data_IF_653725756359
#
_entry.id   IF_653725756359
#
_cell.length_a   1.000
_cell.length_b   1.000
_cell.length_c   1.000
_cell.angle_alpha   90.00
_cell.angle_beta   90.00
_cell.angle_gamma   90.00
#
_symmetry.space_group_name_H-M   'P 1'
#
loop_
_entity.id
_entity.type
_entity.pdbx_description
1 polymer ?
#
# COMPACT_ATOMS: atom_id res chain seq x y z
N UNK A 1 -3.41 -24.51 13.32
CA UNK A 1 -3.55 -22.94 13.06
C UNK A 1 -4.57 -21.78 13.81
N UNK A 2 -3.84 -20.84 14.82
CA UNK A 2 -4.58 -19.68 15.14
C UNK A 2 -5.70 -18.98 13.68
N UNK A 3 -7.20 -19.44 14.46
CA UNK A 3 -8.38 -18.52 13.83
C UNK A 3 -7.50 -17.11 13.69
N UNK A 4 -7.29 -16.41 12.19
CA UNK A 4 -7.05 -14.95 12.13
C UNK A 4 -8.32 -14.29 12.97
N UNK A 5 -7.85 -13.45 13.62
CA UNK A 5 -9.13 -11.90 14.03
C UNK A 5 -9.65 -11.12 12.97
N UNK A 6 -9.14 -11.28 11.83
CA UNK A 6 -8.79 -10.40 10.75
C UNK A 6 -8.64 -11.05 9.31
N UNK A 7 -9.31 -10.20 7.97
CA UNK A 7 -9.17 -10.88 6.89
C UNK A 7 -8.28 -9.48 5.92
N UNK A 8 -7.74 -9.88 5.33
CA UNK A 8 -7.16 -9.47 4.17
C UNK A 8 -8.31 -9.49 2.83
N UNK A 9 -8.38 -8.75 2.43
CA UNK A 9 -9.96 -7.94 1.66
C UNK A 9 -8.97 -8.17 0.15
N UNK A 10 -8.34 -6.82 -0.55
CA UNK A 10 -8.02 -6.98 -1.66
C UNK A 10 -7.22 -5.99 -1.78
N UNK A 11 -6.53 -5.35 -3.00
CA UNK A 11 -5.67 -4.53 -3.16
C UNK A 11 -5.97 -2.75 -2.93
N UNK A 12 -5.37 -2.43 -1.67
CA UNK A 12 -5.37 -0.57 -2.00
C UNK A 12 -4.87 0.20 -3.11
N UNK A 13 -3.72 0.09 -2.87
CA UNK A 13 -2.79 0.77 -4.04
C UNK A 13 -1.59 -0.38 -4.14
N UNK A 14 -1.14 0.30 -5.33
CA UNK A 14 0.57 -0.33 -5.74
C UNK A 14 1.11 1.23 -5.93
N UNK A 15 2.49 0.87 -5.33
CA UNK A 15 3.30 2.15 -5.76
C UNK A 15 4.49 1.22 -6.50
N UNK A 16 4.43 2.31 -7.75
CA UNK A 16 5.85 2.19 -8.34
C UNK A 16 6.59 3.62 -9.06
N UNK A 17 7.81 2.95 -8.90
CA UNK A 17 8.87 4.17 -8.95
C UNK A 17 9.32 4.28 -9.70
N UNK A 18 10.09 5.27 -10.29
CA UNK A 18 10.89 5.38 -11.51
C UNK A 18 11.81 7.12 -11.43
N UNK A 19 12.93 7.40 -12.22
CA UNK A 19 13.54 8.02 -12.06
C UNK A 19 12.66 9.80 -12.89
N UNK A 20 11.82 9.08 -14.15
CA UNK A 20 10.80 9.68 -14.77
C UNK A 20 9.32 9.46 -14.83
N UNK A 21 8.65 10.41 -14.25
CA UNK A 21 7.08 9.86 -14.14
C UNK A 21 6.53 10.19 -15.08
N UNK A 22 6.84 11.05 -15.85
CA UNK A 22 6.75 10.89 -17.99
C UNK A 22 6.43 9.67 -18.14
N UNK A 23 7.21 8.83 -18.05
CA UNK A 23 7.94 7.48 -18.45
C UNK A 23 7.00 6.69 -17.86
N UNK A 24 6.39 6.73 -16.53
CA UNK A 24 5.70 5.75 -15.88
C UNK A 24 4.28 6.44 -16.15
N UNK A 25 3.44 7.40 -16.66
CA UNK A 25 2.72 7.72 -17.08
C UNK A 25 2.15 7.51 -18.51
N UNK A 26 3.16 7.34 -19.39
CA UNK A 26 3.19 6.67 -20.68
C UNK A 26 2.67 5.60 -20.91
N UNK A 27 3.13 4.68 -20.09
CA UNK A 27 2.57 3.13 -19.81
C UNK A 27 1.46 3.28 -19.08
N UNK A 28 1.26 3.71 -17.80
CA UNK A 28 -0.16 3.59 -16.85
C UNK A 28 -0.89 4.42 -17.32
N UNK A 29 -1.22 5.58 -17.68
CA UNK A 29 -1.73 6.46 -18.28
C UNK A 29 -2.40 6.07 -19.97
N UNK A 30 -1.12 6.08 -20.28
CA UNK A 30 -1.55 6.15 -21.76
C UNK A 30 -1.83 5.20 -22.76
N UNK A 31 -0.89 4.45 -21.89
CA UNK A 31 -0.77 2.98 -22.63
C UNK A 31 -1.73 1.60 -22.32
N UNK A 32 -1.95 2.02 -20.96
CA UNK A 32 -3.01 1.02 -19.87
C UNK A 32 -4.67 1.40 -19.67
N UNK A 33 -4.63 3.00 -20.07
CA UNK A 33 -5.93 3.43 -19.68
C UNK A 33 -6.39 3.83 -18.47
N UNK A 34 -5.26 3.53 -17.63
CA UNK A 34 -5.74 4.15 -15.94
C UNK A 34 -6.24 5.61 -15.69
N UNK A 35 -6.90 5.59 -14.82
CA UNK A 35 -7.49 7.15 -14.87
C UNK A 35 -7.12 8.08 -13.76
N UNK A 36 -6.49 9.16 -13.98
CA UNK A 36 -5.53 9.89 -13.09
C UNK A 36 -6.89 10.70 -12.45
N UNK A 37 -6.49 10.44 -10.87
CA UNK A 37 -7.05 10.73 -9.67
C UNK A 37 -6.32 12.52 -8.83
N UNK A 38 -5.01 12.38 -9.32
CA UNK A 38 -4.53 13.62 -8.48
C UNK A 38 -2.95 13.30 -8.53
N UNK A 39 -2.59 14.33 -8.22
CA UNK A 39 -0.92 14.35 -8.15
C UNK A 39 -0.55 14.80 -6.37
N UNK A 40 0.07 14.78 -5.97
CA UNK A 40 1.00 15.45 -4.29
C UNK A 40 2.46 15.14 -4.51
N UNK A 41 3.40 16.03 -3.79
CA UNK A 41 4.44 16.49 -4.17
C UNK A 41 4.46 17.09 -2.29
N UNK A 42 5.78 16.15 -2.41
CA UNK A 42 6.31 16.13 -1.11
C UNK A 42 8.28 16.11 -0.49
N UNK A 43 8.29 17.01 -0.20
CA UNK A 43 10.10 17.42 0.00
C UNK A 43 10.46 16.46 0.97
N UNK A 44 9.73 16.53 2.36
CA UNK A 44 10.12 15.14 3.24
C UNK A 44 10.25 13.35 2.92
N UNK A 45 9.12 13.66 2.09
CA UNK A 45 9.30 12.23 1.62
C UNK A 45 10.08 12.01 0.30
N UNK A 46 11.10 13.35 -0.12
CA UNK A 46 11.40 12.91 -1.61
C UNK A 46 10.49 12.51 -2.66
N UNK A 47 9.52 12.77 -2.83
CA UNK A 47 8.17 12.50 -3.69
C UNK A 47 7.75 13.62 -4.92
N UNK A 48 8.04 13.47 -5.93
CA UNK A 48 6.71 13.63 -6.71
C UNK A 48 5.63 12.69 -7.39
N UNK A 49 4.61 12.60 -7.38
CA UNK A 49 3.45 11.03 -7.48
C UNK A 49 2.24 11.61 -8.16
N UNK A 50 1.81 11.15 -9.04
CA UNK A 50 0.52 10.58 -9.91
C UNK A 50 -0.27 9.87 -8.98
N UNK A 51 -1.29 10.16 -8.50
CA UNK A 51 -2.50 8.97 -8.42
C UNK A 51 -2.83 8.48 -9.22
N UNK A 52 -3.10 7.22 -10.11
CA UNK A 52 -3.95 6.95 -10.75
C UNK A 52 -4.75 5.36 -10.58
N UNK A 53 -5.77 5.22 -11.27
CA UNK A 53 -7.08 4.63 -10.69
C UNK A 53 -7.46 3.27 -11.52
N UNK A 54 -6.96 2.24 -11.31
CA UNK A 54 -7.74 0.81 -12.00
C UNK A 54 -9.09 0.60 -11.22
N UNK A 55 -9.82 -0.24 -11.80
CA UNK A 55 -11.20 -1.23 -11.04
C UNK A 55 -12.28 0.42 -10.93
N UNK A 56 -13.34 -0.35 -10.51
CA UNK A 56 -14.33 0.28 -10.02
C UNK A 56 -15.34 0.33 -8.70
N UNK A 57 -16.05 1.39 -8.09
CA UNK A 57 -16.66 1.28 -6.97
C UNK A 57 -15.93 1.04 -5.99
N UNK A 58 -16.33 -0.12 -5.17
CA UNK A 58 -15.35 -0.38 -4.05
C UNK A 58 -14.35 -1.13 -3.92
N UNK A 59 -13.94 -1.46 -5.51
CA UNK A 59 -12.84 -2.08 -6.02
C UNK A 59 -11.84 -1.48 -6.86
N UNK A 60 -11.63 -0.02 -6.50
CA UNK A 60 -10.86 0.48 -6.84
C UNK A 60 -9.49 -0.10 -6.45
N UNK A 61 -8.43 0.00 -7.28
CA UNK A 61 -6.76 0.61 -6.72
C UNK A 61 -6.25 1.71 -7.49
N UNK A 62 -5.49 2.20 -6.43
CA UNK A 62 -4.54 2.99 -6.54
C UNK A 62 -3.41 2.83 -6.99
N UNK A 63 -2.91 3.48 -8.24
CA UNK A 63 -1.28 3.33 -8.60
C UNK A 63 -0.57 4.19 -8.59
N UNK A 64 0.66 4.64 -7.51
CA UNK A 64 1.10 5.74 -7.35
C UNK A 64 2.74 5.68 -7.83
N UNK A 65 2.47 6.82 -8.98
CA UNK A 65 3.46 6.48 -9.87
C UNK A 65 4.33 7.62 -9.24
N UNK A 66 5.37 6.95 -8.57
CA UNK A 66 6.66 8.15 -8.26
C UNK A 66 7.95 8.14 -8.93
N UNK A 67 8.03 9.67 -8.66
CA UNK A 67 9.38 9.78 -9.38
C UNK A 67 10.36 10.86 -7.65
N UNK A 68 11.17 10.24 -7.53
CA UNK A 68 11.89 11.46 -6.49
C UNK A 68 12.12 12.54 -6.84
N UNK A 69 12.59 13.80 -5.86
CA UNK A 69 12.71 15.25 -6.27
C UNK A 69 13.95 15.13 -6.21
N UNK A 70 15.31 14.62 -5.19
CA UNK A 70 16.30 13.87 -5.73
C UNK A 70 16.74 12.54 -5.53
N UNK A 71 17.13 12.08 -7.03
CA UNK A 71 17.72 10.81 -6.68
C UNK A 71 18.39 9.97 -5.65
N UNK A 72 19.19 10.94 -5.36
CA UNK A 72 20.62 11.15 -4.14
C UNK A 72 20.02 10.76 -2.51
N UNK A 73 18.65 11.56 -2.55
CA UNK A 73 18.49 11.44 -1.36
C UNK A 73 17.36 10.16 -0.77
N UNK A 74 17.39 10.17 0.55
CA UNK A 74 16.57 9.30 1.40
C UNK A 74 15.15 9.95 1.59
N UNK A 75 14.22 9.61 1.53
CA UNK A 75 13.75 7.97 0.39
C UNK A 75 14.19 8.00 -0.79
N UNK A 76 14.46 6.81 -1.21
CA UNK A 76 14.43 6.27 -2.59
C UNK A 76 13.17 5.89 -3.11
N UNK A 77 12.47 6.51 -3.53
CA UNK A 77 10.95 5.81 -3.94
C UNK A 77 10.77 5.46 -5.47
N UNK A 78 12.29 5.05 -6.14
CA UNK A 78 12.22 4.81 -7.57
C UNK A 78 13.31 3.36 -7.17
N UNK A 79 13.21 3.14 -5.73
CA UNK A 79 14.03 1.94 -5.47
C UNK A 79 13.74 0.96 -4.44
N UNK A 80 13.08 -0.07 -4.33
CA UNK A 80 12.98 -1.14 -5.88
C UNK A 80 11.57 0.04 -6.49
N UNK A 81 11.87 -0.85 -8.08
CA UNK A 81 10.95 -0.25 -8.80
C UNK A 81 9.13 -0.17 -8.46
N UNK A 82 9.32 -1.35 -8.12
CA UNK A 82 8.19 -1.86 -7.47
C UNK A 82 8.03 -1.60 -5.55
N UNK A 83 7.79 -0.67 -5.21
CA UNK A 83 8.38 0.01 -4.53
C UNK A 83 7.49 -0.70 -2.86
N UNK A 84 6.13 -0.37 -2.94
CA UNK A 84 5.19 -1.12 -1.95
C UNK A 84 3.40 -2.06 -2.27
N UNK A 85 3.15 -2.63 -1.76
CA UNK A 85 1.93 -2.90 -1.99
C UNK A 85 1.20 -2.35 -0.64
N UNK A 86 -0.13 -1.95 -1.21
CA UNK A 86 -1.25 -1.29 0.28
C UNK A 86 -2.42 -2.50 0.24
N UNK A 87 -2.55 -3.42 1.29
CA UNK A 87 -3.78 -4.19 1.02
C UNK A 87 -4.89 -3.39 2.14
N UNK A 88 -6.34 -3.62 1.65
CA UNK A 88 -7.27 -3.43 2.82
C UNK A 88 -7.54 -4.83 3.64
N UNK A 89 -7.44 -4.06 4.81
CA UNK A 89 -7.63 -5.03 6.02
C UNK A 89 -9.30 -4.94 6.49
N UNK A 90 -9.93 -5.77 7.24
CA UNK A 90 -11.43 -5.13 7.38
C UNK A 90 -11.29 -5.30 9.28
N UNK A 91 -10.42 -5.33 10.11
CA UNK A 91 -10.11 -4.63 11.19
C UNK A 91 -8.15 -4.56 11.15
N UNK A 92 -7.82 -3.82 11.28
CA UNK A 92 -6.42 -3.23 11.10
C UNK A 92 -6.01 -3.31 12.37
N UNK A 93 -6.43 -2.97 13.66
CA UNK A 93 -6.15 -3.33 14.94
C UNK A 93 -5.93 -4.59 15.64
N UNK A 94 -6.48 -5.27 15.03
CA UNK A 94 -6.99 -7.16 15.62
C UNK A 94 -5.25 -7.19 14.74
N UNK A 95 -5.59 -7.02 13.22
CA UNK A 95 -4.36 -7.64 12.50
C UNK A 95 -2.89 -7.07 13.05
N UNK A 96 -2.97 -6.24 13.53
CA UNK A 96 -1.57 -5.86 13.95
C UNK A 96 -1.22 -5.94 15.32
N UNK A 97 -2.27 -6.18 15.99
CA UNK A 97 -1.60 -7.07 17.52
C UNK A 97 -1.48 -8.19 17.22
N UNK A 98 -2.48 -9.02 16.32
CA UNK A 98 -1.93 -10.54 16.45
C UNK A 98 -0.74 -10.77 15.55
N UNK A 99 -0.88 -9.96 14.86
CA UNK A 99 0.84 -10.15 13.27
C UNK A 99 2.23 -9.80 14.39
N UNK A 100 1.79 -8.87 15.68
CA UNK A 100 2.89 -8.56 16.44
C UNK A 100 3.59 -9.93 17.40
N UNK A 101 2.43 -10.42 18.03
CA UNK A 101 2.19 -11.53 19.07
C UNK A 101 2.98 -12.70 17.99
N UNK A 102 2.32 -13.20 17.02
CA UNK A 102 3.25 -13.84 15.85
C UNK A 102 4.69 -13.51 15.50
N UNK A 103 5.32 -12.61 15.65
CA UNK A 103 6.03 -12.31 15.24
C UNK A 103 6.88 -11.45 14.31
N UNK A 104 5.61 -11.37 13.22
CA UNK A 104 5.92 -10.28 12.29
C UNK A 104 6.38 -8.99 12.51
N UNK A 105 7.26 -8.52 11.49
CA UNK A 105 7.94 -7.02 12.09
C UNK A 105 7.23 -6.38 11.35
N UNK A 106 7.07 -4.86 12.15
CA UNK A 106 6.46 -3.66 11.45
C UNK A 106 7.71 -2.95 11.70
N UNK A 107 7.43 -1.40 10.81
CA UNK A 107 8.26 -0.48 10.41
C UNK A 107 7.66 0.48 11.78
N UNK A 108 8.62 1.52 12.10
CA UNK A 108 8.26 2.63 13.27
C UNK A 108 7.14 2.91 12.60
N UNK A 109 6.39 3.91 13.78
CA UNK A 109 5.46 4.46 13.35
C UNK A 109 4.24 4.21 13.96
N UNK A 110 3.54 2.65 14.49
CA UNK A 110 2.70 2.36 14.77
C UNK A 110 1.66 2.58 13.25
N UNK A 111 0.21 2.58 13.70
CA UNK A 111 -0.98 2.64 13.06
C UNK A 111 -1.21 4.02 13.30
N UNK A 112 -1.26 5.00 12.34
CA UNK A 112 -1.49 6.46 11.66
C UNK A 112 -2.48 6.94 10.98
N UNK A 113 -2.37 8.05 10.42
CA UNK A 113 -3.41 8.27 8.87
C UNK A 113 -2.26 8.03 8.01
N UNK A 114 -2.93 7.19 7.24
CA UNK A 114 -2.11 7.46 5.50
C UNK A 114 -2.49 8.72 4.59
N UNK A 115 -1.83 8.66 3.48
CA UNK A 115 -1.84 10.13 2.43
C UNK A 115 -3.78 9.62 2.45
N UNK A 116 -4.66 8.99 2.14
CA UNK A 116 -5.30 8.95 1.49
C UNK A 116 -6.87 8.78 2.55
N UNK A 117 -6.06 9.46 3.88
CA UNK A 117 -7.13 9.58 5.43
C UNK A 117 -7.21 7.93 6.11
N UNK A 118 -7.14 6.90 5.46
CA UNK A 118 -7.14 5.89 6.41
C UNK A 118 -6.38 5.54 6.87
N UNK A 119 -6.68 4.99 8.02
CA UNK A 119 -5.80 4.30 9.26
C UNK A 119 -4.69 3.30 8.62
N UNK A 120 -3.98 3.37 9.11
CA UNK A 120 -2.68 2.38 7.97
C UNK A 120 -1.11 1.81 9.25
N UNK A 121 -0.53 0.52 9.18
CA UNK A 121 0.60 0.56 9.57
C UNK A 121 1.32 -0.14 8.37
N UNK A 122 2.49 -0.51 8.93
CA UNK A 122 3.44 -1.29 7.08
C UNK A 122 4.43 -2.48 8.12
N UNK A 123 4.51 -3.10 7.31
CA UNK A 123 5.64 -4.47 7.48
C UNK A 123 6.44 -4.28 7.04
N UNK A 124 7.71 -4.76 7.57
CA UNK A 124 8.99 -4.08 7.23
C UNK A 124 9.59 -5.66 6.52
N UNK A 125 9.65 -4.97 5.05
CA UNK A 125 10.22 -6.13 3.99
C UNK A 125 11.38 -7.14 4.95
N UNK A 126 12.18 -7.09 5.71
CA UNK A 126 13.02 -7.92 6.54
C UNK A 126 12.38 -8.23 7.92
N UNK A 127 12.26 -9.99 8.30
CA UNK A 127 12.58 -9.79 9.82
C UNK A 127 13.99 -9.35 10.19
N UNK A 128 13.96 -9.61 12.11
CA UNK A 128 15.54 -9.23 12.48
C UNK A 128 15.51 -10.31 13.80
N UNK A 129 15.81 -10.33 14.82
CA UNK A 129 16.21 -11.33 15.90
C UNK A 129 14.81 -11.12 16.89
N UNK A 130 14.26 -9.84 17.20
CA UNK A 130 13.21 -9.46 18.07
C UNK A 130 11.69 -10.25 17.28
N UNK A 131 11.97 -9.72 15.72
CA UNK A 131 10.70 -10.38 15.24
C UNK A 131 10.97 -10.38 13.99
N UNK A 132 10.82 -12.24 13.95
CA UNK A 132 11.72 -12.72 12.84
C UNK A 132 10.72 -12.62 11.41
N UNK A 133 9.85 -12.28 11.49
CA UNK A 133 8.56 -12.53 10.36
C UNK A 133 8.88 -10.79 9.31
N UNK A 134 9.41 -10.90 8.51
CA UNK A 134 9.10 -9.81 7.85
C UNK A 134 8.39 -10.14 6.28
N UNK A 135 8.06 -9.26 5.37
CA UNK A 135 7.39 -9.62 4.12
C UNK A 135 8.58 -9.82 2.80
N UNK A 136 9.45 -10.68 3.02
CA UNK A 136 10.36 -11.18 2.23
C UNK A 136 10.56 -10.24 0.81
N UNK A 137 11.05 -9.27 1.53
CA UNK A 137 11.43 -8.39 0.02
C UNK A 137 10.37 -6.93 -0.44
N UNK A 138 9.40 -6.93 -0.12
CA UNK A 138 8.71 -6.52 -0.11
C UNK A 138 8.08 -5.27 1.42
N UNK A 139 8.21 -4.01 0.80
CA UNK A 139 7.13 -3.44 1.72
C UNK A 139 5.93 -3.65 1.42
N UNK A 140 4.81 -3.63 2.85
CA UNK A 140 3.58 -3.74 2.79
C UNK A 140 3.09 -3.06 3.80
N UNK A 141 2.10 -2.24 3.00
CA UNK A 141 1.29 -1.20 3.72
C UNK A 141 -0.15 -2.08 3.89
N UNK A 142 -0.85 -1.77 5.15
CA UNK A 142 -2.19 -2.61 5.83
C UNK A 142 -3.00 -1.35 6.15
N UNK A 143 -4.31 -1.20 5.55
CA UNK A 143 -4.90 -0.36 4.95
C UNK A 143 -6.32 -0.45 5.89
N UNK A 144 -7.11 0.15 6.73
CA UNK A 144 -8.12 -0.09 7.94
C UNK A 144 -9.61 0.09 6.32
N UNK A 145 -10.28 -0.56 5.88
CA UNK A 145 -10.83 -0.93 5.01
C UNK A 145 -12.16 0.04 5.46
N UNK A 146 -12.78 0.85 4.62
CA UNK A 146 -14.13 1.56 5.34
C UNK A 146 -15.37 0.25 4.94
N UNK A 147 -16.67 0.59 5.40
CA UNK A 147 -17.41 -0.18 5.41
C UNK A 147 -18.12 -0.24 4.51
N UNK A 148 -18.18 0.29 3.21
CA UNK A 148 -18.70 -0.19 2.53
C UNK A 148 -17.37 -1.27 1.70
N UNK A 149 -16.27 -1.23 1.41
CA UNK A 149 -15.24 -2.05 0.66
C UNK A 149 -15.38 -3.21 1.73
N UNK A 150 -15.63 -3.22 2.91
CA UNK A 150 -15.42 -4.50 3.49
C UNK A 150 -17.06 -5.39 2.99
N UNK A 151 -18.11 -4.43 3.11
CA UNK A 151 -19.09 -5.23 2.91
C UNK A 151 -19.25 -5.65 0.94
N UNK A 152 -18.81 -4.76 0.25
CA UNK A 152 -18.44 -5.61 -1.09
C UNK A 152 -17.74 -6.69 -1.42
N UNK A 153 -16.61 -6.56 -0.82
CA UNK A 153 -15.74 -7.80 -0.97
C UNK A 153 -16.38 -9.24 0.20
N UNK A 154 -16.98 -8.79 1.05
CA UNK A 154 -18.13 -10.00 1.91
C UNK A 154 -18.65 -10.24 0.80
N UNK A 155 -19.71 -9.22 -0.04
CA UNK A 155 -20.82 -10.01 -0.99
C UNK A 155 -20.08 -11.04 -1.87
N UNK A 156 -18.96 -10.25 -2.74
CA UNK A 156 -18.33 -10.71 -3.69
C UNK A 156 -17.99 -12.39 -3.00
N UNK A 157 -17.32 -12.21 -2.24
CA UNK A 157 -17.10 -13.64 -1.48
C UNK A 157 -17.93 -15.01 -1.25
N UNK A 158 -19.32 -14.46 -1.16
CA UNK A 158 -20.20 -15.31 -1.22
C UNK A 158 -20.76 -15.40 -2.58
N UNK A 159 -20.63 -15.00 -3.19
CA UNK A 159 -21.32 -15.36 -4.83
C UNK A 159 -20.48 -16.69 -5.54
N UNK A 160 -19.15 -16.62 -5.06
CA UNK A 160 -17.99 -17.94 -5.88
C UNK A 160 -18.11 -19.31 -5.39
#
# INVERSE_FOLDING_TARGET
MSDRPFKILGLQQIAVGGLDKMALRKFWVDTLGLTPAGTYRSEKENVDEDFVIAGVGPFKVEVDLMQPLDPEKSPKVHLPALNHVGLWVDDLQAAETWMLEEGVRFTPGGIRKGASGHDVCFIHPKGNEASPIGAEGVLVELVQAPTDVIAAFSAAANEG
#
